data_IF_760058814416
#
_entry.id   IF_760058814416
#
_cell.length_a   1.000
_cell.length_b   1.000
_cell.length_c   1.000
_cell.angle_alpha   90.00
_cell.angle_beta   90.00
_cell.angle_gamma   90.00
#
_symmetry.space_group_name_H-M   'P 1'
#
loop_
_entity.id
_entity.type
_entity.pdbx_description
1 polymer ?
#
# COMPACT_ATOMS: atom_id res chain seq x y z
N UNK A 1 18.28 19.56 -15.13
CA UNK A 1 18.74 19.73 -13.70
C UNK A 1 18.01 18.81 -12.72
N UNK A 2 16.79 18.40 -12.36
CA UNK A 2 16.56 17.71 -11.33
C UNK A 2 16.00 16.39 -11.41
N UNK A 3 15.18 16.29 -12.26
CA UNK A 3 15.04 15.11 -13.07
C UNK A 3 14.47 14.02 -12.26
N UNK A 4 14.80 13.64 -11.19
CA UNK A 4 14.11 13.03 -9.83
C UNK A 4 14.23 13.68 -9.08
N UNK A 5 13.32 13.88 -7.97
CA UNK A 5 12.52 14.79 -6.85
C UNK A 5 12.03 13.53 -5.85
N UNK A 6 11.99 14.34 -5.03
CA UNK A 6 10.64 13.53 -3.70
C UNK A 6 10.41 14.77 -2.78
N UNK A 7 8.71 15.19 -2.54
CA UNK A 7 8.92 15.62 -0.98
C UNK A 7 8.67 14.97 -0.03
N UNK A 8 8.82 15.58 1.28
CA UNK A 8 8.65 14.83 2.68
C UNK A 8 7.95 15.81 3.56
N UNK A 9 6.76 16.37 3.32
CA UNK A 9 6.35 17.16 4.01
C UNK A 9 4.67 16.90 4.95
N UNK A 10 4.74 17.81 5.47
CA UNK A 10 2.98 17.41 5.94
C UNK A 10 1.67 18.10 4.72
N UNK A 11 0.57 17.46 4.69
CA UNK A 11 -0.54 17.52 3.77
C UNK A 11 -1.76 17.45 5.09
N UNK A 12 -2.61 17.92 4.86
CA UNK A 12 -3.82 18.81 5.39
C UNK A 12 -5.12 18.16 4.36
N UNK A 13 -6.24 17.63 5.29
CA UNK A 13 -7.22 16.92 4.68
C UNK A 13 -8.19 18.17 5.35
N UNK A 14 -9.06 18.11 4.72
CA UNK A 14 -10.19 19.15 5.50
C UNK A 14 -11.54 18.55 6.00
N UNK A 15 -11.53 16.89 5.20
CA UNK A 15 -13.02 16.58 5.02
C UNK A 15 -13.28 16.12 6.61
N UNK A 16 -14.62 16.24 6.87
CA UNK A 16 -15.12 16.09 8.20
C UNK A 16 -16.12 14.43 8.30
N UNK A 17 -14.42 13.66 8.49
CA UNK A 17 -14.45 12.02 8.21
C UNK A 17 -13.74 11.95 9.60
N UNK A 18 -14.39 11.23 11.04
CA UNK A 18 -14.29 10.58 11.65
C UNK A 18 -14.03 9.20 12.44
N UNK A 19 -12.98 8.10 11.53
CA UNK A 19 -12.94 7.12 11.56
C UNK A 19 -11.41 6.67 12.02
N UNK A 20 -11.37 5.38 12.52
CA UNK A 20 -9.47 5.05 12.86
C UNK A 20 -8.57 5.35 12.05
N UNK A 21 -8.96 5.44 10.65
CA UNK A 21 -7.75 5.34 9.49
C UNK A 21 -7.31 6.94 8.87
N UNK A 22 -8.59 7.97 9.51
CA UNK A 22 -8.22 8.93 8.49
C UNK A 22 -7.92 10.22 9.60
N UNK A 23 -6.80 11.02 9.42
CA UNK A 23 -6.18 12.33 10.16
C UNK A 23 -6.25 13.48 8.76
N UNK A 24 -6.67 14.76 9.97
CA UNK A 24 -6.53 15.92 9.11
C UNK A 24 -5.58 16.66 8.97
N UNK A 25 -4.18 16.04 9.68
CA UNK A 25 -3.14 16.03 9.01
C UNK A 25 -2.42 14.95 9.37
N UNK A 26 -1.09 14.84 8.33
CA UNK A 26 -0.70 13.29 7.89
C UNK A 26 0.68 14.04 7.13
N UNK A 27 1.68 13.53 7.00
CA UNK A 27 2.92 13.57 6.28
C UNK A 27 3.17 12.69 4.99
N UNK A 28 3.21 12.89 4.02
CA UNK A 28 3.26 12.52 2.50
C UNK A 28 4.96 12.65 2.10
N UNK A 29 5.39 11.51 0.68
CA UNK A 29 6.41 11.41 0.40
C UNK A 29 5.76 11.00 -0.82
N UNK A 30 6.12 11.76 -1.74
CA UNK A 30 5.68 11.88 -2.96
C UNK A 30 7.08 11.56 -4.15
N UNK A 31 7.38 10.87 -4.68
CA UNK A 31 8.39 11.34 -5.86
C UNK A 31 8.08 11.02 -7.11
N UNK A 32 8.80 12.16 -7.31
CA UNK A 32 8.84 12.44 -8.94
C UNK A 32 10.05 11.87 -9.87
N UNK A 33 9.67 10.82 -11.30
CA UNK A 33 10.62 11.04 -12.31
C UNK A 33 10.45 11.52 -13.34
N UNK A 34 11.26 12.34 -13.98
CA UNK A 34 10.94 12.60 -15.51
C UNK A 34 11.49 11.58 -16.03
N UNK A 35 10.26 11.41 -17.41
CA UNK A 35 10.52 10.71 -18.62
C UNK A 35 10.14 9.33 -18.35
N UNK A 36 9.61 9.13 -16.43
CA UNK A 36 9.35 7.71 -16.88
C UNK A 36 8.00 7.41 -17.03
N UNK A 37 7.82 6.04 -17.30
CA UNK A 37 6.37 5.45 -17.56
C UNK A 37 5.67 5.28 -16.22
N UNK A 38 4.04 4.48 -16.30
CA UNK A 38 3.74 3.95 -15.63
C UNK A 38 4.24 3.09 -15.05
N UNK A 39 5.32 1.76 -15.96
CA UNK A 39 5.61 0.62 -15.06
C UNK A 39 6.72 0.57 -14.48
N UNK A 40 7.33 2.22 -14.96
CA UNK A 40 8.69 2.67 -14.06
C UNK A 40 8.30 2.84 -12.92
N UNK A 41 7.42 3.42 -12.52
CA UNK A 41 6.81 4.11 -11.19
C UNK A 41 6.18 3.12 -10.24
N UNK A 42 5.61 2.22 -10.66
CA UNK A 42 4.90 1.15 -9.93
C UNK A 42 6.43 0.47 -9.97
N UNK A 43 6.93 -0.18 -10.55
CA UNK A 43 8.47 -1.04 -10.21
C UNK A 43 9.27 0.31 -8.86
N UNK A 44 9.07 1.33 -9.45
CA UNK A 44 9.89 1.98 -8.33
C UNK A 44 9.23 1.80 -6.82
N UNK A 45 7.62 2.43 -6.44
CA UNK A 45 6.88 2.05 -5.66
C UNK A 45 6.89 0.96 -4.77
N UNK A 46 6.90 -0.06 -5.63
CA UNK A 46 7.35 -1.93 -5.22
C UNK A 46 8.54 -2.14 -4.48
N UNK A 47 9.61 -1.27 -5.44
CA UNK A 47 10.96 -1.21 -4.97
C UNK A 47 11.28 -0.33 -3.02
N UNK A 48 10.83 0.82 -3.55
CA UNK A 48 10.92 1.82 -2.06
C UNK A 48 10.31 1.07 -1.01
N UNK A 49 9.10 0.37 -1.12
CA UNK A 49 8.56 -0.30 0.06
C UNK A 49 9.02 -1.49 0.58
N UNK A 50 9.81 -2.25 -0.22
CA UNK A 50 10.64 -3.61 0.19
C UNK A 50 12.17 -2.96 0.38
N UNK A 51 12.26 -1.90 0.16
CA UNK A 51 13.71 -1.41 0.49
C UNK A 51 13.19 -0.79 2.55
N UNK A 52 12.10 -0.43 2.48
CA UNK A 52 12.04 0.20 3.66
C UNK A 52 11.70 -0.39 4.80
N UNK A 53 11.09 -1.48 4.46
CA UNK A 53 10.47 -2.42 5.21
C UNK A 53 11.89 -3.45 5.43
N UNK A 54 13.10 -3.70 4.80
CA UNK A 54 14.02 -4.79 5.16
C UNK A 54 14.62 -3.76 5.47
N UNK A 55 15.05 -2.35 5.91
CA UNK A 55 15.88 -1.71 6.47
C UNK A 55 15.48 -1.87 8.00
N UNK A 56 13.94 -1.47 7.99
CA UNK A 56 13.31 -1.99 9.47
C UNK A 56 13.28 -3.13 9.94
N UNK A 57 13.26 -4.15 9.01
CA UNK A 57 13.43 -5.64 9.79
C UNK A 57 14.87 -5.90 10.04
N UNK A 58 16.59 -5.33 9.42
CA UNK A 58 17.73 -4.89 9.64
C UNK A 58 18.53 -4.31 10.80
N UNK A 59 17.34 -3.07 10.96
CA UNK A 59 18.21 -1.97 11.82
C UNK A 59 17.58 -1.96 12.71
N UNK A 60 15.99 -2.23 13.06
CA UNK A 60 15.29 -2.13 14.17
C UNK A 60 14.35 -3.25 14.24
N UNK A 61 15.27 -4.63 14.35
CA UNK A 61 14.68 -6.01 15.22
C UNK A 61 14.75 -6.13 16.39
N UNK A 62 14.95 -4.96 17.58
CA UNK A 62 14.67 -5.16 18.44
C UNK A 62 12.99 -4.68 19.20
N UNK A 63 12.95 -3.65 18.11
CA UNK A 63 11.32 -2.81 18.50
C UNK A 63 10.50 -3.78 18.09
N UNK A 64 10.81 -4.02 16.54
CA UNK A 64 9.83 -5.31 16.53
C UNK A 64 9.55 -6.53 16.64
N UNK A 65 10.74 -7.02 17.39
CA UNK A 65 10.73 -7.80 18.90
C UNK A 65 9.74 -7.66 19.64
N UNK A 66 9.63 -6.50 20.48
CA UNK A 66 8.61 -6.03 21.30
C UNK A 66 7.30 -5.70 20.78
N UNK A 67 7.46 -5.31 19.41
CA UNK A 67 5.38 -5.30 18.52
C UNK A 67 4.89 -7.28 18.35
N UNK A 68 5.70 -7.48 18.23
CA UNK A 68 5.76 -8.90 18.47
C UNK A 68 5.15 -10.07 19.30
N UNK A 69 5.40 -9.63 20.48
CA UNK A 69 5.41 -9.55 22.08
C UNK A 69 4.68 -9.84 22.40
N UNK A 70 3.82 -8.13 21.81
CA UNK A 70 3.15 -7.04 22.88
C UNK A 70 2.06 -6.83 22.03
N UNK A 71 1.59 -6.24 20.32
CA UNK A 71 1.01 -6.06 20.03
C UNK A 71 0.55 -6.98 18.59
N UNK A 72 1.11 -7.60 17.74
CA UNK A 72 0.90 -8.44 16.70
C UNK A 72 2.01 -9.76 16.09
N UNK A 73 1.55 -10.68 16.81
CA UNK A 73 2.77 -12.07 16.65
C UNK A 73 3.33 -11.99 15.48
N UNK A 74 2.55 -11.85 14.11
CA UNK A 74 2.81 -12.06 13.21
C UNK A 74 3.51 -10.97 12.35
N UNK A 75 3.91 -9.66 12.94
CA UNK A 75 4.11 -8.79 12.76
C UNK A 75 5.12 -8.67 11.75
N UNK A 76 6.72 -9.53 12.37
CA UNK A 76 7.85 -9.68 11.98
C UNK A 76 7.93 -10.81 10.34
N UNK A 77 7.28 -11.60 10.40
CA UNK A 77 6.95 -12.52 9.34
C UNK A 77 5.74 -12.27 8.47
N UNK A 78 5.05 -11.31 8.66
CA UNK A 78 4.74 -10.45 7.33
C UNK A 78 4.90 -9.48 6.95
N UNK A 79 6.29 -8.99 7.36
CA UNK A 79 7.34 -8.12 6.95
C UNK A 79 8.22 -8.85 5.85
N UNK A 80 8.95 -10.02 6.64
CA UNK A 80 9.36 -10.96 5.62
C UNK A 80 8.79 -11.30 4.78
N UNK A 81 7.29 -11.46 4.43
CA UNK A 81 6.73 -12.33 3.04
C UNK A 81 6.55 -11.10 2.52
N UNK A 82 6.25 -10.27 2.92
CA UNK A 82 6.10 -8.58 1.45
C UNK A 82 7.30 -8.59 1.23
N UNK A 83 8.77 -8.57 1.56
CA UNK A 83 9.62 -8.02 0.77
C UNK A 83 10.18 -9.37 0.24
N UNK A 84 9.75 -10.32 0.64
CA UNK A 84 9.86 -11.90 -0.72
C UNK A 84 9.08 -11.69 -1.47
N UNK A 85 7.81 -11.14 -1.55
CA UNK A 85 7.05 -11.54 -2.43
C UNK A 85 7.08 -11.04 -3.46
N UNK A 86 7.11 -10.67 -5.03
CA UNK A 86 6.52 -10.21 -5.33
C UNK A 86 5.28 -9.59 -6.01
N UNK A 87 4.95 -8.55 -6.59
CA UNK A 87 3.54 -7.34 -6.66
C UNK A 87 3.02 -8.24 -7.86
N UNK A 88 1.72 -8.65 -7.99
CA UNK A 88 0.78 -8.91 -9.20
C UNK A 88 0.35 -6.99 -9.45
N UNK A 89 0.75 -7.10 -10.89
CA UNK A 89 0.17 -6.41 -11.91
C UNK A 89 -1.02 -6.60 -12.17
N UNK A 90 -1.99 -5.83 -11.94
CA UNK A 90 -3.09 -6.09 -12.21
C UNK A 90 -4.08 -5.26 -12.79
N UNK A 91 -4.47 -5.38 -14.00
CA UNK A 91 -5.29 -4.38 -14.68
C UNK A 91 -6.64 -3.98 -13.91
N UNK A 92 -7.01 -2.95 -14.05
CA UNK A 92 -8.68 -2.73 -13.27
C UNK A 92 -10.01 -3.19 -13.73
N UNK A 93 -9.85 -3.75 -15.13
CA UNK A 93 -10.65 -4.46 -15.68
C UNK A 93 -10.43 -6.41 -14.90
N UNK A 94 -9.12 -6.66 -15.27
CA UNK A 94 -9.18 -8.04 -14.57
C UNK A 94 -9.17 -8.22 -13.10
N UNK A 95 -9.31 -7.21 -12.11
CA UNK A 95 -9.59 -6.45 -10.79
C UNK A 95 -10.98 -6.79 -10.88
N UNK A 96 -11.90 -6.41 -11.98
CA UNK A 96 -12.99 -6.17 -11.24
C UNK A 96 -14.15 -7.65 -12.18
N UNK A 97 -13.14 -8.29 -12.61
CA UNK A 97 -13.72 -9.50 -13.49
C UNK A 97 -13.42 -10.67 -12.04
N UNK A 98 -12.16 -10.66 -11.50
CA UNK A 98 -11.69 -11.22 -10.10
C UNK A 98 -13.00 -11.30 -9.33
N UNK A 99 -13.40 -10.21 -9.08
CA UNK A 99 -14.06 -9.35 -7.71
C UNK A 99 -15.42 -10.37 -8.19
N UNK A 100 -16.18 -9.99 -9.74
CA UNK A 100 -17.32 -10.42 -10.41
C UNK A 100 -17.32 -12.00 -10.05
N UNK A 101 -16.12 -12.73 -10.23
CA UNK A 101 -16.46 -14.44 -10.33
C UNK A 101 -15.79 -15.01 -8.74
N UNK A 102 -15.65 -14.11 -7.68
CA UNK A 102 -15.04 -14.37 -6.76
C UNK A 102 -16.12 -15.31 -6.15
N UNK A 103 -17.48 -15.42 -6.16
CA UNK A 103 -18.35 -15.70 -5.39
C UNK A 103 -18.87 -14.75 -3.94
N UNK A 104 -18.08 -14.04 -3.59
CA UNK A 104 -18.39 -13.28 -2.29
C UNK A 104 -19.27 -12.42 -2.62
N UNK A 105 -19.68 -11.98 -1.35
CA UNK A 105 -21.11 -10.83 -1.18
C UNK A 105 -20.21 -9.69 -0.66
N UNK A 106 -20.19 -9.09 -0.89
CA UNK A 106 -19.65 -7.29 -1.14
C UNK A 106 -20.63 -6.90 -0.75
N UNK A 107 -20.48 -5.61 0.58
CA UNK A 107 -21.46 -4.87 0.87
C UNK A 107 -21.67 -3.28 -0.05
N UNK A 108 -20.29 -3.16 -0.51
CA UNK A 108 -20.58 -2.36 -1.93
C UNK A 108 -20.56 -2.82 -3.47
N UNK A 109 -21.25 -2.40 -3.96
CA UNK A 109 -21.32 -2.98 -5.32
C UNK A 109 -20.06 -2.94 -6.00
N UNK A 110 -20.07 -4.24 -6.69
CA UNK A 110 -19.19 -4.33 -7.29
C UNK A 110 -19.59 -3.98 -9.78
N UNK A 111 -18.59 -2.67 -10.30
CA UNK A 111 -19.13 -2.91 -11.61
C UNK A 111 -17.68 -2.28 -12.07
N UNK A 112 -18.18 -2.10 -13.47
CA UNK A 112 -17.23 -1.50 -13.99
C UNK A 112 -17.29 -0.04 -14.28
N UNK A 113 -16.18 1.08 -13.94
CA UNK A 113 -16.74 1.96 -13.69
C UNK A 113 -16.43 2.95 -12.74
N UNK A 114 -16.97 1.98 -11.32
CA UNK A 114 -16.45 2.53 -9.88
C UNK A 114 -15.43 2.32 -9.18
N UNK A 115 -14.95 3.11 -8.61
CA UNK A 115 -14.20 2.91 -7.67
C UNK A 115 -14.17 2.03 -6.79
N UNK A 116 -12.68 1.35 -6.56
CA UNK A 116 -13.24 -0.32 -5.63
C UNK A 116 -12.95 0.16 -3.98
N UNK A 117 -14.08 -0.28 -3.07
CA UNK A 117 -13.57 -0.12 -2.08
C UNK A 117 -12.66 -0.84 -1.29
N UNK A 118 -12.58 -0.48 0.00
CA UNK A 118 -11.63 -0.42 0.55
C UNK A 118 -11.98 -2.73 1.13
N UNK A 119 -12.67 -2.87 0.88
CA UNK A 119 -13.10 -4.61 1.01
C UNK A 119 -12.76 -5.20 -0.07
N UNK A 120 -12.59 -4.68 -1.50
CA UNK A 120 -12.76 -5.51 -2.35
C UNK A 120 -10.81 -5.27 -2.78
N UNK A 121 -10.69 -4.32 -2.43
CA UNK A 121 -9.23 -4.20 -2.50
C UNK A 121 -8.33 -5.13 -1.97
N UNK A 122 -9.02 -4.88 -0.17
CA UNK A 122 -8.35 -6.19 1.09
C UNK A 122 -8.69 -7.69 0.50
N UNK A 123 -9.96 -8.13 -0.42
CA UNK A 123 -9.85 -9.25 -0.79
C UNK A 123 -8.94 -9.84 -2.21
N UNK A 124 -8.54 -8.73 -2.77
CA UNK A 124 -7.62 -8.67 -4.16
C UNK A 124 -6.60 -9.24 -3.34
N UNK A 125 -5.83 -8.71 -2.55
CA UNK A 125 -4.45 -8.54 -2.00
C UNK A 125 -4.22 -9.47 -0.91
N UNK A 126 -4.99 -9.95 -0.10
CA UNK A 126 -5.21 -11.45 1.40
C UNK A 126 -5.22 -12.61 0.58
#
# INVERSE_FOLDING_TARGET
ALSKVYTFGPTFRAENSNTSRHLAEFWMIEPEVAFATLDDVAGLAESMLKYVFQAVLDERADDLKFFAERVDKDAIARLERFVSSDFAQVDYTDAIEILLASGQTFENPVSWGIDLSSEHERYLAE
#
